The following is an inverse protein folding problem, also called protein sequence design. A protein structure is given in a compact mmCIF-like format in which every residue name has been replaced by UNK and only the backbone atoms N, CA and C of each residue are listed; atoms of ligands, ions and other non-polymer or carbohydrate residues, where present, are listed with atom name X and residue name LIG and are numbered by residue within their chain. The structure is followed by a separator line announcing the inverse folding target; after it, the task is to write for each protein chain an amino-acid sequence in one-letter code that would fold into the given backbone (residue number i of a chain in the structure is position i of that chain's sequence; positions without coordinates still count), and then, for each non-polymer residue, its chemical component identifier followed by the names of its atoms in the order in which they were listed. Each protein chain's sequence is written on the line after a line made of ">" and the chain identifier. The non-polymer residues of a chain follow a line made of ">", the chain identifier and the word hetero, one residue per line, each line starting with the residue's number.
data_IF_679353878145
#
_entry.id   IF_679353878145
#
_cell.length_a   1.000
_cell.length_b   1.000
_cell.length_c   1.000
_cell.angle_alpha   90.00
_cell.angle_beta   90.00
_cell.angle_gamma   90.00
#
_symmetry.space_group_name_H-M   'P 1'
#
loop_
_entity.id
_entity.type
_entity.pdbx_description
1 polymer ?
#
# COMPACT_ATOMS: atom_id res chain seq x y z
N UNK A 1 6.23 -0.91 -8.69
CA UNK A 1 4.81 -0.20 -8.19
C UNK A 1 5.03 0.70 -7.13
N UNK A 2 5.73 -0.74 -5.85
CA UNK A 2 6.09 -0.47 -5.10
C UNK A 2 6.96 1.02 -4.48
N UNK A 3 7.94 1.38 -5.49
CA UNK A 3 8.63 2.66 -5.49
C UNK A 3 8.30 4.01 -6.03
N UNK A 4 7.24 3.23 -6.58
CA UNK A 4 6.03 4.53 -6.89
C UNK A 4 5.28 5.46 -6.12
N UNK A 5 4.64 4.55 -5.24
CA UNK A 5 4.06 5.07 -3.65
C UNK A 5 4.80 4.94 -2.62
N UNK A 6 3.92 6.90 -2.24
CA UNK A 6 5.04 7.38 -1.46
C UNK A 6 3.38 7.93 -0.70
N UNK A 7 3.96 8.35 1.04
CA UNK A 7 3.16 8.31 1.71
C UNK A 7 4.11 9.96 2.16
N UNK A 8 3.55 11.26 2.13
CA UNK A 8 4.04 12.13 2.25
C UNK A 8 3.34 13.53 3.23
N UNK A 9 4.35 14.44 3.92
CA UNK A 9 3.57 15.35 4.85
C UNK A 9 4.29 16.68 4.53
N UNK A 10 3.11 17.20 4.03
CA UNK A 10 3.03 18.46 3.31
C UNK A 10 2.05 20.06 3.89
N UNK A 11 2.47 20.94 4.50
CA UNK A 11 1.72 21.85 5.00
C UNK A 11 1.24 21.43 6.26
N UNK A 12 1.80 20.38 7.61
CA UNK A 12 0.67 19.56 8.14
C UNK A 12 -0.33 18.63 7.54
N UNK A 13 -0.44 18.54 6.63
CA UNK A 13 -1.44 17.59 5.51
C UNK A 13 -0.14 15.90 5.19
N UNK A 14 -1.19 14.82 5.29
CA UNK A 14 -0.53 13.92 5.08
C UNK A 14 -1.39 13.17 3.39
N UNK A 15 -0.28 13.16 2.99
CA UNK A 15 -1.03 12.58 0.82
C UNK A 15 -0.30 11.21 1.04
N UNK A 16 -1.36 10.49 0.41
CA UNK A 16 -0.71 9.17 -0.61
C UNK A 16 -0.77 9.68 -1.96
N UNK A 17 0.30 9.22 -2.55
CA UNK A 17 0.95 9.45 -3.76
C UNK A 17 1.62 8.30 -4.62
N UNK A 18 0.80 8.01 -5.41
CA UNK A 18 1.37 7.01 -6.78
C UNK A 18 0.77 7.30 -8.24
N UNK A 19 2.08 6.58 -9.26
CA UNK A 19 2.37 6.18 -10.21
C UNK A 19 2.27 4.67 -10.43
N UNK A 20 1.10 4.71 -11.17
CA UNK A 20 0.87 3.22 -11.40
C UNK A 20 2.18 2.66 -12.79
N UNK A 21 2.63 2.26 -12.66
CA UNK A 21 3.21 1.04 -13.88
C UNK A 21 2.75 1.03 -14.76
N UNK A 22 3.24 1.08 -16.25
CA UNK A 22 2.71 0.28 -17.15
C UNK A 22 2.99 -1.40 -16.88
N UNK A 23 1.45 -2.28 -17.35
CA UNK A 23 1.32 -3.45 -17.01
C UNK A 23 1.35 -4.07 -17.92
N UNK A 24 1.19 -5.39 -18.40
CA UNK A 24 1.10 -6.75 -19.24
C UNK A 24 -0.52 -6.31 -19.55
N UNK A 25 -0.64 -6.73 -21.09
CA UNK A 25 -1.91 -6.43 -21.48
C UNK A 25 -2.47 -7.41 -20.70
N UNK A 26 -4.11 -7.28 -20.22
CA UNK A 26 -5.09 -7.78 -19.75
C UNK A 26 -5.09 -8.24 -18.00
N UNK A 27 -3.77 -7.48 -17.56
CA UNK A 27 -3.08 -7.62 -16.32
C UNK A 27 -4.06 -5.73 -15.50
N UNK A 28 -4.42 -5.93 -14.27
CA UNK A 28 -4.81 -4.51 -13.79
C UNK A 28 -3.88 -4.34 -12.21
N UNK A 29 -3.37 -3.67 -11.48
CA UNK A 29 -2.96 -3.47 -10.32
C UNK A 29 -4.00 -3.03 -9.37
N UNK A 30 -3.97 -3.72 -8.56
CA UNK A 30 -4.64 -3.97 -7.42
C UNK A 30 -3.95 -3.40 -6.21
N UNK A 31 -4.33 -2.58 -5.33
CA UNK A 31 -3.67 -1.62 -4.73
C UNK A 31 -4.61 -1.58 -3.00
N UNK A 32 -4.04 -1.76 -2.36
CA UNK A 32 -4.72 -2.19 -1.00
C UNK A 32 -3.99 -1.40 0.37
N UNK A 33 -4.47 -0.04 0.52
CA UNK A 33 -3.58 0.52 1.48
C UNK A 33 -4.45 0.37 2.53
N UNK A 34 -4.17 -0.04 3.94
CA UNK A 34 -5.10 -0.35 5.46
C UNK A 34 -4.63 0.87 6.25
N UNK A 35 -4.59 1.57 7.05
CA UNK A 35 -3.60 2.35 8.47
C UNK A 35 -4.85 1.87 9.46
N UNK A 36 -4.10 1.64 10.45
CA UNK A 36 -4.73 1.21 11.36
C UNK A 36 -4.05 1.79 12.25
N UNK A 37 -5.19 2.40 13.27
CA UNK A 37 -4.85 3.13 14.96
C UNK A 37 -4.68 2.19 15.79
N UNK A 38 -3.98 2.74 17.11
CA UNK A 38 -3.64 2.35 17.79
C UNK A 38 -5.04 1.67 18.60
N UNK A 39 -6.28 2.12 18.55
CA UNK A 39 -7.23 1.29 18.96
C UNK A 39 -7.86 0.29 18.10
N UNK A 40 -7.23 -0.33 17.43
CA UNK A 40 -7.46 -1.51 16.41
C UNK A 40 -8.32 -0.97 15.19
N UNK A 41 -8.63 0.21 15.19
CA UNK A 41 -10.00 0.35 14.13
C UNK A 41 -8.81 0.87 12.76
N UNK A 42 -9.71 0.40 11.93
CA UNK A 42 -8.71 1.44 10.28
C UNK A 42 -9.77 1.98 9.11
N UNK A 43 -9.05 2.49 8.64
CA UNK A 43 -9.23 3.24 6.90
C UNK A 43 -8.98 2.37 5.86
N UNK A 44 -8.90 1.70 5.08
CA UNK A 44 -8.61 1.34 3.98
C UNK A 44 -9.05 2.43 2.58
N UNK A 45 -7.58 2.28 1.72
CA UNK A 45 -7.79 3.19 0.75
C UNK A 45 -7.60 1.84 -0.36
N UNK A 46 -8.44 1.65 -0.93
CA UNK A 46 -8.68 0.78 -2.32
C UNK A 46 -9.72 1.32 -3.03
N UNK A 47 -9.81 1.16 -4.49
CA UNK A 47 -10.93 1.07 -5.48
C UNK A 47 -12.24 1.16 -5.40
N UNK A 48 -12.02 -0.19 -4.39
CA UNK A 48 -13.60 -0.56 -4.04
C UNK A 48 -14.68 -0.13 -2.72
N UNK A 49 -13.64 0.68 -2.10
CA UNK A 49 -14.00 1.58 -0.94
C UNK A 49 -15.05 2.18 -1.01
N UNK A 50 -16.58 2.06 0.06
CA UNK A 50 -17.31 3.37 0.10
C UNK A 50 -16.99 4.18 1.07
N UNK A 51 -15.97 4.65 1.20
CA UNK A 51 -15.54 5.71 1.96
C UNK A 51 -15.39 6.94 0.47
N UNK A 52 -15.69 7.77 0.12
CA UNK A 52 -15.02 8.38 -0.92
C UNK A 52 -13.88 9.18 -0.70
N UNK A 53 -13.16 10.08 0.22
CA UNK A 53 -11.77 10.24 0.81
C UNK A 53 -10.83 9.30 0.41
N UNK A 54 -11.31 7.87 0.22
CA UNK A 54 -10.50 6.63 0.66
C UNK A 54 -10.51 5.72 -1.08
N UNK A 55 -10.70 6.38 -1.92
CA UNK A 55 -11.00 5.76 -2.84
C UNK A 55 -10.30 5.69 -3.78
N UNK A 56 -9.30 5.23 -4.40
CA UNK A 56 -7.84 5.27 -5.19
C UNK A 56 -8.39 4.31 -6.56
N UNK A 57 -7.71 5.03 -8.21
CA UNK A 57 -7.49 4.53 -8.88
C UNK A 57 -7.03 3.28 -9.15
N UNK A 58 -6.93 2.62 -10.09
CA UNK A 58 -6.70 1.51 -10.27
C UNK A 58 -5.33 1.18 -11.57
N UNK A 59 -5.07 2.80 -11.86
CA UNK A 59 -4.11 2.90 -13.01
C UNK A 59 -3.90 4.21 -13.57
N UNK A 60 -3.22 5.10 -14.09
CA UNK A 60 -2.68 5.88 -14.43
C UNK A 60 -1.57 6.71 -12.84
N UNK A 61 -2.16 7.59 -12.52
CA UNK A 61 -1.36 8.49 -10.91
C UNK A 61 -2.60 9.34 -10.56
N UNK A 62 -2.33 8.79 -9.21
CA UNK A 62 -3.21 9.81 -7.92
C UNK A 62 -2.12 10.37 -6.99
N UNK A 63 -2.33 11.60 -6.34
CA UNK A 63 -2.84 12.06 -5.34
C UNK A 63 -3.56 12.38 -4.27
N UNK A 64 -3.80 12.10 -3.20
CA UNK A 64 -5.16 12.31 -2.32
C UNK A 64 -4.76 12.23 -0.95
N UNK A 65 -5.48 13.49 0.13
CA UNK A 65 -5.11 13.64 1.15
C UNK A 65 -5.66 12.16 1.64
N UNK A 66 -4.58 12.09 2.67
CA UNK A 66 -4.96 10.79 3.84
C UNK A 66 -5.69 11.23 5.13
N UNK A 67 -6.84 11.24 4.53
CA UNK A 67 -8.02 12.09 5.50
C UNK A 67 -8.86 11.51 6.88
N UNK A 68 -8.12 9.75 6.89
CA UNK A 68 -8.05 9.18 7.81
C UNK A 68 -7.22 9.26 9.13
N UNK A 69 -5.79 10.22 8.46
CA UNK A 69 -4.69 10.42 9.17
C UNK A 69 -4.88 11.53 9.94
N UNK A 70 -6.17 11.30 11.42
CA UNK A 70 -6.06 12.68 12.21
C UNK A 70 -5.12 13.14 13.07
N UNK A 71 -4.24 12.55 13.24
CA UNK A 71 -3.27 12.44 14.07
C UNK A 71 -2.27 11.80 13.99
N UNK A 72 -1.05 11.64 13.31
CA UNK A 72 -0.05 10.36 13.06
C UNK A 72 -0.07 9.98 14.37
N UNK A 73 0.17 10.21 15.66
CA UNK A 73 0.54 9.16 16.76
C UNK A 73 -0.61 8.60 17.25
N UNK A 74 -1.60 8.91 16.68
CA UNK A 74 -2.84 7.48 16.68
C UNK A 74 -3.07 6.42 15.92
N UNK A 75 -1.76 6.49 14.77
CA UNK A 75 -1.56 5.89 14.25
C UNK A 75 -0.64 4.36 14.79
N UNK A 76 -0.82 2.91 14.61
CA UNK A 76 -0.09 2.18 14.84
C UNK A 76 1.10 1.45 13.99
N UNK A 77 0.40 1.51 12.92
CA UNK A 77 1.17 0.49 11.54
C UNK A 77 0.26 0.54 10.28
N UNK A 78 1.12 0.50 8.86
CA UNK A 78 0.55 0.70 8.16
C UNK A 78 0.39 -0.67 7.09
N UNK A 79 -0.42 -1.50 6.71
CA UNK A 79 -0.42 -2.46 5.66
C UNK A 79 -0.85 -2.60 4.53
N UNK A 80 0.10 -2.62 3.13
CA UNK A 80 -0.01 -2.03 2.10
C UNK A 80 -0.03 -3.56 1.00
N UNK A 81 -1.18 -3.79 0.49
CA UNK A 81 -0.90 -5.38 -0.52
C UNK A 81 -0.99 -4.49 -1.66
N UNK A 82 -0.06 -4.84 -2.21
CA UNK A 82 -0.10 -4.62 -4.11
C UNK A 82 0.20 -6.33 -4.78
N UNK A 83 -0.57 -6.68 -5.84
CA UNK A 83 -0.68 -7.10 -6.60
C UNK A 83 -1.04 -7.03 -8.07
N UNK A 84 -0.75 -8.39 -8.84
CA UNK A 84 -0.55 -7.77 -10.41
C UNK A 84 -2.17 -8.78 -11.07
N UNK A 85 -2.88 -8.43 -11.11
CA UNK A 85 -4.07 -9.30 -11.23
C UNK A 85 -4.62 -9.70 -12.58
N UNK A 86 -4.80 -11.28 -13.29
CA UNK A 86 -5.26 -11.21 -14.06
C UNK A 86 -6.89 -11.22 -14.29
N UNK A 87 -7.98 -11.17 -14.49
CA UNK A 87 -9.29 -11.43 -14.40
C UNK A 87 -9.65 -12.81 -14.94
N UNK A 88 -8.66 -13.33 -15.90
CA UNK A 88 -9.02 -14.67 -16.80
C UNK A 88 -8.08 -15.89 -15.98
N UNK A 89 -6.97 -15.55 -15.21
CA UNK A 89 -5.96 -16.79 -15.45
C UNK A 89 -5.26 -16.63 -13.79
N UNK A 90 -5.72 -15.44 -12.54
CA UNK A 90 -5.64 -15.53 -11.61
C UNK A 90 -4.36 -14.75 -11.41
N UNK A 91 -3.80 -14.18 -10.09
CA UNK A 91 -3.69 -13.10 -9.82
C UNK A 91 -1.64 -13.67 -9.59
N UNK A 92 -0.77 -12.80 -9.77
CA UNK A 92 0.55 -13.38 -9.98
C UNK A 92 1.00 -13.50 -8.14
N UNK A 93 0.38 -13.44 -7.69
CA UNK A 93 1.15 -13.09 -5.64
C UNK A 93 0.60 -11.89 -5.48
N UNK A 94 0.61 -11.62 -3.92
CA UNK A 94 0.91 -9.96 -3.08
C UNK A 94 1.69 -9.96 -2.78
N UNK A 95 2.37 -8.66 -2.82
CA UNK A 95 3.73 -7.61 -2.54
C UNK A 95 2.72 -7.28 -1.24
N UNK A 96 2.88 -7.96 0.19
CA UNK A 96 2.56 -7.27 1.50
C UNK A 96 3.77 -6.61 2.41
N UNK A 97 3.50 -4.97 2.13
CA UNK A 97 4.64 -4.10 2.75
C UNK A 97 3.91 -4.06 4.52
N UNK A 98 4.42 -3.95 5.53
CA UNK A 98 3.93 -3.95 7.14
C UNK A 98 5.03 -2.55 7.42
N UNK A 99 4.57 -1.37 7.87
CA UNK A 99 5.55 -0.52 8.38
C UNK A 99 5.02 0.09 9.93
N UNK A 100 5.42 -0.66 11.00
CA UNK A 100 4.77 -0.17 12.64
C UNK A 100 5.45 1.33 13.05
N UNK A 101 4.82 2.24 13.25
CA UNK A 101 5.19 3.99 13.75
C UNK A 101 6.34 4.03 14.33
N UNK A 102 6.40 2.84 15.37
CA UNK A 102 7.67 2.28 16.21
C UNK A 102 8.57 1.65 15.87
N UNK A 103 8.69 1.30 14.55
CA UNK A 103 9.35 0.84 13.47
C UNK A 103 10.20 -0.70 14.41
N UNK A 104 8.96 -1.02 15.14
CA UNK A 104 9.15 -2.45 15.80
C UNK A 104 9.03 -3.29 14.84
N UNK A 105 7.81 -3.59 13.87
CA UNK A 105 7.97 -4.25 12.53
C UNK A 105 7.93 -3.68 11.14
N UNK A 106 8.94 -3.91 10.65
CA UNK A 106 8.98 -3.22 9.19
C UNK A 106 9.55 -4.57 8.19
N UNK A 107 7.99 -4.57 7.24
CA UNK A 107 8.30 -6.42 6.58
C UNK A 107 8.10 -5.52 4.84
N UNK A 108 8.59 -5.83 3.89
CA UNK A 108 8.47 -6.35 2.65
C UNK A 108 8.27 -7.74 2.44
N UNK A 109 7.05 -8.52 2.14
CA UNK A 109 7.21 -9.84 1.75
C UNK A 109 5.94 -10.01 0.50
N UNK A 110 6.83 -10.73 -0.30
CA UNK A 110 5.96 -11.28 -1.64
C UNK A 110 5.59 -13.15 -1.69
N UNK A 111 4.86 -13.00 -1.27
CA UNK A 111 3.93 -14.45 -1.47
C UNK A 111 3.22 -15.01 -2.87
N UNK A 112 3.74 -15.62 -3.70
CA UNK A 112 2.94 -16.03 -5.11
C UNK A 112 2.05 -16.64 -4.97
N UNK A 113 0.61 -16.51 -5.31
CA UNK A 113 -0.72 -17.34 -5.06
C UNK A 113 -0.37 -18.64 -5.04
N UNK A 114 0.00 -19.18 -6.24
CA UNK A 114 0.31 -20.70 -6.40
C UNK A 114 0.53 -21.52 -5.15
N UNK A 115 1.08 -20.60 -4.41
CA UNK A 115 2.16 -21.67 -2.78
C UNK A 115 2.56 -22.81 -3.28
N UNK A 116 3.39 -22.71 -4.70
CA UNK A 116 4.16 -23.98 -5.20
C UNK A 116 5.50 -23.07 -5.04
N UNK A 117 5.71 -21.94 -4.97
CA UNK A 117 6.67 -21.04 -4.98
C UNK A 117 7.16 -20.37 -3.44
N UNK A 118 8.01 -20.39 -2.73
CA UNK A 118 8.64 -19.98 -1.54
C UNK A 118 8.16 -18.26 -1.54
N UNK A 119 7.97 -17.92 -0.70
CA UNK A 119 7.88 -16.18 -0.19
C UNK A 119 9.05 -15.99 -0.36
N UNK A 120 8.83 -14.59 -1.16
CA UNK A 120 10.50 -13.95 -0.94
C UNK A 120 10.36 -12.46 0.12
N UNK A 121 11.44 -12.92 1.13
CA UNK A 121 11.54 -11.61 1.82
C UNK A 121 12.41 -10.46 1.39
N UNK A 122 12.29 -9.25 1.21
CA UNK A 122 12.87 -7.82 0.81
C UNK A 122 13.21 -6.76 1.79
N UNK A 123 12.26 -7.42 2.80
CA UNK A 123 12.40 -5.89 4.03
C UNK A 123 13.88 -5.76 3.97
N UNK A 124 15.02 -6.44 3.72
CA UNK A 124 16.54 -6.18 4.24
C UNK A 124 16.94 -4.82 2.94
N UNK A 125 16.32 -4.93 1.73
CA UNK A 125 16.52 -4.18 0.60
C UNK A 125 15.54 -3.64 0.43
N UNK A 126 14.37 -3.17 1.13
CA UNK A 126 12.99 -2.26 0.98
C UNK A 126 13.42 -1.04 1.37
N UNK A 127 13.11 0.14 0.67
CA UNK A 127 13.75 1.19 1.39
C UNK A 127 12.30 2.21 1.94
N UNK A 128 11.95 1.97 3.37
CA UNK A 128 10.93 2.17 3.85
C UNK A 128 11.03 3.78 4.00
N UNK A 129 11.79 4.31 3.74
CA UNK A 129 11.84 5.95 4.16
C UNK A 129 12.12 6.87 2.75
N UNK A 130 11.99 6.00 1.73
CA UNK A 130 11.60 6.72 0.26
C UNK A 130 9.89 6.36 0.47
N UNK A 131 9.33 5.52 0.95
CA UNK A 131 7.93 5.36 0.73
C UNK A 131 7.00 6.04 1.95
N UNK A 132 7.71 6.23 2.30
CA UNK A 132 7.05 6.62 4.17
C UNK A 132 8.02 7.85 4.28
N UNK A 133 8.06 9.43 3.74
CA UNK A 133 8.75 10.53 4.09
C UNK A 133 8.10 11.60 5.28
N UNK A 134 6.91 11.07 5.87
CA UNK A 134 7.02 12.35 7.04
C UNK A 134 7.07 12.34 8.64
#
# INVERSE_FOLDING_TARGET
>A
MADQLRFVKENGKYYIECEYPEKPEGYEWNLIIRIYNKDNSYEAYTPTTRVPGCKIPTEGSFRIEATAIKDINSINFFNIAISLDHPKTDNLGILNIVYSMDKSDMRAKFAPESGTIPSENYSATFNFDKMFQW
#
